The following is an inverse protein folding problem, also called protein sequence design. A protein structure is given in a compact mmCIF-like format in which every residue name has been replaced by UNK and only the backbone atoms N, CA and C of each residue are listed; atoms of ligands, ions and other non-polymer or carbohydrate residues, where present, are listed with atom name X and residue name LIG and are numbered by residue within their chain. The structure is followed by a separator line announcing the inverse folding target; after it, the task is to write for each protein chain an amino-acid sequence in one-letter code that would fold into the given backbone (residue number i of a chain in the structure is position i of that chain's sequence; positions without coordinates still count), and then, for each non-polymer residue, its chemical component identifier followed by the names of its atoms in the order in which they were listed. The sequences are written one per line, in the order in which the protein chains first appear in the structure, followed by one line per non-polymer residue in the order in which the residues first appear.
data_IF_828423046731
#
_entry.id   IF_828423046731
#
_cell.length_a   1.000
_cell.length_b   1.000
_cell.length_c   1.000
_cell.angle_alpha   90.00
_cell.angle_beta   90.00
_cell.angle_gamma   90.00
#
_symmetry.space_group_name_H-M   'P 1'
#
loop_
_entity.id
_entity.type
_entity.pdbx_description
1 polymer ?
#
# COMPACT_ATOMS: atom_id res chain seq x y z
N UNK A 1 4.44 19.10 -4.64
CA UNK A 1 4.92 17.58 -5.08
C UNK A 1 3.74 16.96 -6.18
N UNK A 2 4.44 16.07 -6.82
CA UNK A 2 3.40 15.86 -7.99
C UNK A 2 3.02 14.41 -7.86
N UNK A 3 1.66 14.03 -7.94
CA UNK A 3 0.67 13.23 -7.82
C UNK A 3 0.13 12.49 -9.08
N UNK A 4 0.50 10.89 -9.24
CA UNK A 4 -0.34 10.57 -10.64
C UNK A 4 -1.41 9.64 -10.08
N UNK A 5 -2.89 10.03 -10.67
CA UNK A 5 -4.08 9.70 -10.81
C UNK A 5 -4.39 8.92 -11.76
N UNK A 6 -5.55 7.48 -11.46
CA UNK A 6 -6.18 7.45 -12.22
C UNK A 6 -7.37 7.74 -12.86
N UNK A 7 -6.96 7.68 -14.01
CA UNK A 7 -8.35 8.87 -14.91
C UNK A 7 -10.01 8.43 -14.71
N UNK A 8 -9.94 7.18 -14.46
CA UNK A 8 -11.19 6.19 -14.76
C UNK A 8 -11.97 6.72 -12.92
N UNK A 9 -10.96 6.32 -11.82
CA UNK A 9 -11.76 6.88 -10.59
C UNK A 9 -11.22 7.70 -9.67
N UNK A 10 -10.29 8.64 -10.11
CA UNK A 10 -9.45 9.75 -9.50
C UNK A 10 -8.11 8.90 -8.23
N UNK A 11 -7.87 7.64 -8.11
CA UNK A 11 -7.75 7.62 -7.18
C UNK A 11 -6.18 7.56 -7.70
N UNK A 12 -5.36 8.35 -6.44
CA UNK A 12 -3.95 8.58 -6.36
C UNK A 12 -3.22 7.26 -6.36
N UNK A 13 -2.20 6.74 -7.79
CA UNK A 13 -1.37 6.16 -7.67
C UNK A 13 0.19 6.10 -7.18
N UNK A 14 0.46 7.49 -7.28
CA UNK A 14 1.86 7.34 -6.92
C UNK A 14 2.00 9.03 -6.39
N UNK A 15 3.14 9.66 -5.79
CA UNK A 15 3.42 10.60 -4.88
C UNK A 15 4.42 10.73 -4.97
N UNK A 16 5.39 11.99 -5.61
CA UNK A 16 6.78 12.30 -5.44
C UNK A 16 7.00 13.22 -6.85
N UNK A 17 8.52 13.02 -6.80
CA UNK A 17 9.14 13.50 -8.11
C UNK A 17 8.34 12.78 -9.15
N UNK A 18 7.47 13.32 -10.31
CA UNK A 18 7.04 12.21 -11.31
C UNK A 18 7.18 12.71 -12.56
N UNK A 19 8.05 12.05 -13.55
CA UNK A 19 8.12 12.89 -14.73
C UNK A 19 7.79 12.30 -16.19
N UNK A 20 7.34 12.19 -17.26
CA UNK A 20 6.57 11.52 -18.57
C UNK A 20 8.30 10.92 -18.76
N UNK A 21 8.15 9.15 -18.91
CA UNK A 21 9.23 8.89 -19.22
C UNK A 21 9.25 8.99 -20.87
N UNK A 22 10.65 9.21 -21.48
CA UNK A 22 11.48 9.88 -22.04
C UNK A 22 11.45 8.59 -23.29
N UNK A 23 10.75 8.74 -24.25
CA UNK A 23 11.15 7.93 -25.92
C UNK A 23 12.20 7.26 -26.23
N UNK A 24 12.95 6.11 -26.48
CA UNK A 24 14.05 5.47 -26.85
C UNK A 24 13.51 3.84 -27.26
N UNK A 25 13.77 3.87 -27.94
CA UNK A 25 13.75 2.50 -28.79
C UNK A 25 13.12 1.32 -27.92
N UNK A 26 11.75 0.76 -28.16
CA UNK A 26 11.11 0.27 -27.98
C UNK A 26 9.83 0.03 -26.29
N UNK A 27 9.82 1.62 -25.52
CA UNK A 27 9.20 1.32 -24.59
C UNK A 27 8.50 3.40 -25.70
N UNK A 28 7.11 3.66 -25.58
CA UNK A 28 7.13 4.79 -26.07
C UNK A 28 6.11 5.33 -25.16
N UNK A 29 5.44 5.15 -24.41
CA UNK A 29 4.46 6.08 -22.97
C UNK A 29 4.87 5.84 -21.74
N UNK A 30 4.33 6.65 -21.33
CA UNK A 30 4.18 6.61 -19.33
C UNK A 30 4.83 7.44 -18.28
N UNK A 31 5.08 7.14 -16.90
CA UNK A 31 5.85 8.13 -16.39
C UNK A 31 6.61 7.72 -15.23
N UNK A 32 7.12 8.41 -14.66
CA UNK A 32 8.35 7.38 -13.95
C UNK A 32 9.04 8.41 -12.84
N UNK A 33 8.69 7.39 -11.64
CA UNK A 33 8.42 8.40 -10.04
C UNK A 33 10.22 7.55 -9.99
N UNK A 34 10.94 7.77 -8.56
CA UNK A 34 12.08 7.67 -8.28
C UNK A 34 12.30 5.88 -8.01
N UNK A 35 11.67 5.11 -8.01
CA UNK A 35 11.49 3.90 -7.53
C UNK A 35 10.74 2.95 -8.51
N UNK A 36 9.57 3.58 -9.72
CA UNK A 36 8.69 2.81 -10.33
C UNK A 36 8.73 3.42 -11.11
N UNK A 37 8.74 2.38 -12.57
CA UNK A 37 8.15 2.98 -14.10
C UNK A 37 7.07 2.10 -14.48
N UNK A 38 6.09 3.52 -14.96
CA UNK A 38 4.82 3.26 -15.51
C UNK A 38 4.61 2.94 -16.74
N UNK A 39 4.72 2.19 -17.55
CA UNK A 39 5.11 2.42 -19.15
C UNK A 39 3.42 1.40 -20.08
N UNK A 40 3.33 2.45 -21.12
CA UNK A 40 2.13 2.25 -21.75
C UNK A 40 0.88 2.87 -20.89
N UNK A 41 0.94 3.65 -19.75
CA UNK A 41 -0.12 4.01 -19.14
C UNK A 41 -0.61 5.53 -19.36
N UNK A 42 -0.23 5.97 -19.87
CA UNK A 42 -0.23 7.85 -20.23
C UNK A 42 -1.79 7.80 -20.94
N UNK A 43 -2.26 6.91 -21.61
CA UNK A 43 -4.04 6.74 -21.71
C UNK A 43 -4.66 6.84 -20.87
N UNK A 44 -3.96 5.70 -19.36
CA UNK A 44 -5.08 6.04 -17.95
C UNK A 44 -4.71 6.16 -16.87
N UNK A 45 -3.61 6.98 -16.92
CA UNK A 45 -3.00 7.75 -15.97
C UNK A 45 -2.98 8.90 -16.07
N UNK A 46 -3.05 10.57 -15.18
CA UNK A 46 -2.86 11.81 -15.39
C UNK A 46 -2.00 12.49 -14.59
N UNK A 47 -1.00 13.29 -14.68
CA UNK A 47 -0.05 13.65 -13.98
C UNK A 47 -0.67 15.02 -13.89
N UNK A 48 -1.26 15.37 -12.12
CA UNK A 48 -0.72 16.61 -11.94
C UNK A 48 0.49 17.17 -11.14
N UNK A 49 0.97 18.10 -11.29
CA UNK A 49 2.63 18.62 -10.55
C UNK A 49 2.03 19.81 -9.66
N UNK A 50 2.50 20.17 -9.14
CA UNK A 50 2.79 20.83 -7.82
C UNK A 50 1.64 21.28 -7.27
N UNK A 51 1.38 20.21 -6.54
CA UNK A 51 0.20 19.89 -6.00
C UNK A 51 0.30 19.47 -4.00
N UNK A 52 -0.36 20.52 -3.15
CA UNK A 52 0.15 20.24 -1.85
C UNK A 52 -0.49 19.09 -1.31
N UNK A 53 0.14 18.27 -0.68
CA UNK A 53 -0.26 16.68 -0.62
C UNK A 53 -0.41 16.91 1.41
N UNK A 54 -1.60 15.96 1.22
CA UNK A 54 -1.21 16.45 2.91
C UNK A 54 -0.68 15.31 3.61
N UNK A 55 0.22 15.98 4.34
CA UNK A 55 0.74 15.23 5.49
C UNK A 55 0.48 13.83 5.64
N UNK A 56 1.25 12.69 5.39
CA UNK A 56 0.64 11.03 5.49
C UNK A 56 -0.14 10.50 4.47
N UNK A 57 -0.69 11.66 3.05
CA UNK A 57 -1.56 10.59 2.25
C UNK A 57 -0.42 9.40 1.48
N UNK A 58 -1.03 8.75 1.55
CA UNK A 58 -0.67 6.99 1.16
C UNK A 58 -1.12 7.08 0.05
N UNK A 59 -0.56 6.72 -1.23
CA UNK A 59 -1.12 6.15 -2.53
C UNK A 59 -2.48 5.16 -2.44
N UNK A 60 -3.40 4.92 -3.06
CA UNK A 60 -4.75 3.83 -3.24
C UNK A 60 -5.68 4.38 -1.94
N UNK A 61 -5.25 5.41 -1.26
CA UNK A 61 -6.00 5.21 0.07
C UNK A 61 -6.79 6.64 -0.33
N UNK A 62 -6.49 7.41 -0.88
CA UNK A 62 -6.81 8.52 -1.33
C UNK A 62 -7.40 8.91 -2.72
N UNK A 63 -8.40 9.65 -3.38
CA UNK A 63 -8.87 9.48 -4.30
C UNK A 63 -8.80 11.67 -4.32
N UNK A 64 -8.25 12.21 -5.85
CA UNK A 64 -7.64 13.69 -5.89
C UNK A 64 -8.65 14.15 -6.92
N UNK A 65 -10.10 14.74 -6.15
CA UNK A 65 -10.89 15.64 -7.44
C UNK A 65 -11.19 17.22 -6.47
N UNK A 66 -11.52 18.43 -7.58
CA UNK A 66 -11.86 19.20 -7.99
C UNK A 66 -10.82 20.46 -6.66
N UNK A 67 -9.26 19.70 -6.84
CA UNK A 67 -8.14 19.95 -6.29
C UNK A 67 -8.45 19.74 -4.43
N UNK A 68 -8.74 18.79 -4.10
CA UNK A 68 -9.14 17.80 -3.21
C UNK A 68 -8.19 16.90 -2.72
N UNK A 69 -7.47 16.48 -1.92
CA UNK A 69 -7.81 14.93 -1.37
C UNK A 69 -8.98 14.57 -0.09
N UNK A 70 -9.46 13.42 -1.04
CA UNK A 70 -10.57 12.80 -0.05
C UNK A 70 -9.93 11.24 0.11
N UNK A 71 -10.57 10.44 0.91
CA UNK A 71 -10.62 9.20 1.64
C UNK A 71 -11.27 8.75 -0.07
N UNK A 72 -10.66 7.43 -0.58
CA UNK A 72 -10.79 6.38 -0.88
C UNK A 72 -12.29 5.37 -0.46
N UNK A 73 -13.28 5.27 -0.78
CA UNK A 73 -14.28 4.34 0.00
C UNK A 73 -13.54 2.73 -0.21
N UNK A 74 -13.37 3.03 -1.45
CA UNK A 74 -13.17 1.23 -1.89
C UNK A 74 -11.73 1.02 -1.47
N UNK A 75 -11.02 1.79 -0.46
CA UNK A 75 -9.67 1.65 -0.25
C UNK A 75 -9.96 0.11 0.51
N UNK A 76 -9.04 -0.72 0.63
CA UNK A 76 -9.27 -2.24 1.32
C UNK A 76 -7.33 -1.98 2.16
N UNK A 77 -7.53 -1.99 3.16
CA UNK A 77 -5.99 -2.07 3.88
C UNK A 77 -5.76 -3.92 4.37
N UNK A 78 -4.79 -4.54 3.48
CA UNK A 78 -4.86 -5.81 3.82
C UNK A 78 -3.71 -5.87 4.97
N UNK A 79 -4.24 -6.92 5.62
CA UNK A 79 -3.24 -6.99 6.89
C UNK A 79 -1.97 -7.10 6.64
N UNK A 80 -1.04 -6.43 7.43
CA UNK A 80 0.02 -7.04 7.01
C UNK A 80 0.53 -8.37 7.38
N UNK A 81 1.46 -9.33 6.24
CA UNK A 81 1.84 -10.76 6.67
C UNK A 81 2.39 -10.37 7.89
N UNK A 82 3.38 -9.78 8.17
CA UNK A 82 4.31 -10.07 9.05
C UNK A 82 3.65 -9.57 10.36
N UNK A 83 2.77 -8.18 11.23
CA UNK A 83 1.75 -8.49 11.85
C UNK A 83 1.37 -9.77 12.31
N UNK A 84 0.38 -10.05 11.20
CA UNK A 84 -0.41 -11.63 11.46
C UNK A 84 0.64 -12.47 11.96
N UNK A 85 1.42 -12.74 11.37
CA UNK A 85 2.99 -13.82 11.72
C UNK A 85 3.17 -13.54 13.73
N UNK A 86 3.42 -12.30 13.62
CA UNK A 86 3.76 -11.65 15.09
C UNK A 86 2.65 -12.52 16.03
N UNK A 87 1.26 -12.46 15.58
CA UNK A 87 0.13 -12.70 16.34
C UNK A 87 0.07 -14.12 16.65
N UNK A 88 -0.02 -14.76 15.68
CA UNK A 88 0.15 -16.14 15.00
C UNK A 88 1.64 -17.19 16.34
N UNK A 89 2.39 -16.14 16.50
CA UNK A 89 3.69 -16.44 16.63
C UNK A 89 2.98 -16.53 18.79
N UNK A 90 2.59 -15.85 18.99
CA UNK A 90 2.18 -15.02 20.07
C UNK A 90 1.21 -16.21 20.86
N UNK A 91 -0.01 -16.72 19.71
CA UNK A 91 -1.15 -17.36 19.71
C UNK A 91 -0.77 -18.97 20.16
N UNK A 92 0.07 -19.20 19.05
CA UNK A 92 1.22 -20.63 19.61
C UNK A 92 1.88 -20.72 20.79
N UNK A 93 2.74 -19.72 21.32
CA UNK A 93 3.73 -19.77 22.48
C UNK A 93 2.38 -19.68 23.97
N UNK A 94 1.21 -19.13 23.50
CA UNK A 94 0.20 -19.27 24.90
C UNK A 94 -0.18 -20.81 24.73
N UNK A 95 -0.57 -21.39 23.45
CA UNK A 95 -0.93 -23.08 23.24
C UNK A 95 -0.31 -23.53 24.06
N UNK A 96 1.24 -23.72 23.80
CA UNK A 96 2.63 -24.13 24.17
C UNK A 96 2.67 -24.20 25.64
N UNK A 97 2.70 -22.98 25.85
CA UNK A 97 2.52 -22.70 27.94
C UNK A 97 1.45 -23.64 28.32
N UNK A 98 0.28 -23.81 27.83
CA UNK A 98 -1.06 -24.15 28.54
C UNK A 98 -0.95 -25.68 28.55
N UNK A 99 -0.41 -26.36 26.95
CA UNK A 99 0.00 -27.86 26.79
C UNK A 99 1.12 -28.20 28.27
N UNK A 100 1.79 -27.55 28.31
CA UNK A 100 3.04 -27.82 29.47
C UNK A 100 2.63 -27.63 30.69
N UNK A 101 1.43 -26.65 31.43
CA UNK A 101 1.13 -26.75 32.58
C UNK A 101 -0.54 -27.78 32.97
N UNK A 102 -1.03 -27.90 31.60
CA UNK A 102 -1.97 -29.37 31.58
C UNK A 102 -0.63 -30.80 32.23
N UNK A 103 0.60 -30.68 31.25
CA UNK A 103 0.62 -32.03 31.13
C UNK A 103 1.79 -32.28 32.53
N UNK A 104 2.52 -30.90 33.23
CA UNK A 104 2.40 -31.22 34.76
C UNK A 104 1.08 -31.65 35.97
N UNK A 105 0.17 -30.84 35.99
CA UNK A 105 -0.85 -31.28 36.36
C UNK A 105 -1.12 -33.37 36.22
N UNK A 106 -1.32 -33.59 35.20
CA UNK A 106 -1.43 -35.02 34.63
C UNK A 106 -0.36 -35.88 35.51
N UNK A 107 0.74 -35.08 35.68
CA UNK A 107 1.79 -36.21 35.55
C UNK A 107 2.04 -36.21 37.44
N UNK A 108 1.58 -35.18 38.19
CA UNK A 108 1.29 -35.09 39.74
C UNK A 108 0.88 -36.84 39.78
N UNK A 109 1.44 -37.52 40.79
CA UNK A 109 0.79 -38.86 41.08
C UNK A 109 -0.08 -38.65 42.32
N UNK A 110 -1.54 -39.31 42.15
CA UNK A 110 -2.65 -38.90 43.14
C UNK A 110 -2.10 -39.72 44.51
#
# INVERSE_FOLDING_TARGET
MDILINKTDNVVIDIGSIKPAQEGFEVTSGYFSEKTLYLNLQEELTLIADVIVPDGAVPSKFIYQNGNFEVNQNYKEYENPEKKIESLEKDIQGLQNAITELTMLMAEPQ
#
